data_IF_055700491972
#
_entry.id   IF_055700491972
#
_cell.length_a   1.000
_cell.length_b   1.000
_cell.length_c   1.000
_cell.angle_alpha   90.00
_cell.angle_beta   90.00
_cell.angle_gamma   90.00
#
_symmetry.space_group_name_H-M   'P 1'
#
loop_
_entity.id
_entity.type
_entity.pdbx_description
1 polymer ?
#
# COMPACT_ATOMS: atom_id res chain seq x y z
N UNK A 1 -3.85 -10.38 -7.67
CA UNK A 1 -4.27 -10.10 -5.66
C UNK A 1 -5.88 -9.19 -6.50
N UNK A 2 -7.05 -9.20 -5.70
CA UNK A 2 -8.12 -8.67 -6.13
C UNK A 2 -8.51 -7.38 -5.42
N UNK A 3 -8.69 -6.41 -6.52
CA UNK A 3 -9.31 -5.02 -6.32
C UNK A 3 -10.77 -4.60 -5.93
N UNK A 4 -10.72 -3.93 -5.12
CA UNK A 4 -12.21 -3.79 -5.06
C UNK A 4 -12.60 -2.22 -5.82
N UNK A 5 -13.17 -2.46 -6.07
CA UNK A 5 -13.85 -0.67 -7.04
C UNK A 5 -14.66 -0.20 -5.60
N UNK A 6 -14.58 1.01 -5.17
CA UNK A 6 -15.60 1.55 -4.38
C UNK A 6 -16.55 2.92 -4.71
N UNK A 7 -17.43 2.86 -5.58
CA UNK A 7 -17.98 3.94 -6.47
C UNK A 7 -17.92 5.07 -5.85
N UNK A 8 -18.90 5.39 -4.49
CA UNK A 8 -19.20 6.09 -4.07
C UNK A 8 -17.42 7.41 -3.67
N UNK A 9 -16.74 6.50 -3.79
CA UNK A 9 -15.33 7.14 -2.95
C UNK A 9 -14.61 7.29 -4.75
N UNK A 10 -14.63 6.69 -5.50
CA UNK A 10 -13.92 6.22 -6.91
C UNK A 10 -12.53 6.14 -6.83
N UNK A 11 -12.17 5.30 -5.80
CA UNK A 11 -11.32 4.49 -5.82
C UNK A 11 -11.11 2.89 -5.38
N UNK A 12 -10.16 2.77 -5.10
CA UNK A 12 -9.57 0.74 -4.87
C UNK A 12 -9.40 0.56 -3.58
N UNK A 13 -9.61 -0.56 -3.39
CA UNK A 13 -8.84 -1.05 -2.27
C UNK A 13 -8.65 -2.76 -2.30
N UNK A 14 -7.30 -2.49 -1.97
CA UNK A 14 -7.14 -4.19 -1.93
C UNK A 14 -6.75 -4.82 -0.15
N UNK A 15 -7.24 -5.54 0.29
CA UNK A 15 -6.83 -6.31 1.72
C UNK A 15 -5.74 -7.42 1.44
N UNK A 16 -4.94 -7.85 1.95
CA UNK A 16 -4.30 -9.22 1.91
C UNK A 16 -3.32 -9.47 2.92
N UNK A 17 -2.46 -10.31 2.85
CA UNK A 17 -1.86 -11.18 4.38
C UNK A 17 -0.36 -11.48 3.70
N UNK A 18 0.48 -10.90 4.44
CA UNK A 18 2.08 -11.67 4.25
C UNK A 18 2.53 -12.05 5.83
N UNK A 19 2.98 -13.40 5.84
CA UNK A 19 3.72 -13.73 7.24
C UNK A 19 2.40 -13.13 8.24
N UNK A 20 2.76 -12.59 9.54
CA UNK A 20 1.80 -11.96 10.76
C UNK A 20 1.04 -10.56 10.21
N UNK A 21 1.63 -9.98 8.83
CA UNK A 21 1.27 -8.71 8.84
C UNK A 21 -0.12 -8.65 7.68
N UNK A 22 -1.12 -8.01 8.27
CA UNK A 22 -2.22 -7.73 7.42
C UNK A 22 -2.23 -6.69 6.62
N UNK A 23 -2.48 -6.51 5.54
CA UNK A 23 -2.03 -5.37 4.65
C UNK A 23 -3.35 -5.13 4.14
N UNK A 24 -3.77 -3.09 4.06
CA UNK A 24 -4.47 -2.92 3.57
C UNK A 24 -4.10 -2.25 2.48
N UNK A 25 -4.37 -2.25 1.52
CA UNK A 25 -3.69 -1.04 0.08
C UNK A 25 -5.23 -0.22 0.01
N UNK A 26 -5.21 1.07 -1.23
CA UNK A 26 -5.95 1.93 -1.35
C UNK A 26 -5.25 3.15 -2.51
N UNK A 27 -5.74 2.86 -3.63
CA UNK A 27 -5.31 3.39 -4.78
C UNK A 27 -6.95 4.62 -5.49
N UNK A 28 -6.31 5.81 -5.34
CA UNK A 28 -7.49 6.56 -5.41
C UNK A 28 -7.20 7.77 -6.68
N UNK A 29 -7.79 8.31 -7.40
CA UNK A 29 -7.22 9.63 -8.04
C UNK A 29 -6.07 10.62 -7.98
N UNK A 30 -5.98 10.62 -6.53
CA UNK A 30 -5.49 11.87 -5.65
C UNK A 30 -4.60 11.10 -4.69
N UNK A 31 -4.21 10.08 -4.30
CA UNK A 31 -3.51 9.10 -3.01
C UNK A 31 -3.60 7.87 -3.33
N UNK A 32 -2.89 7.32 -2.53
CA UNK A 32 -1.99 5.91 -2.30
C UNK A 32 -1.83 5.79 -1.00
N UNK A 33 -2.37 4.87 -0.67
CA UNK A 33 -1.95 4.18 1.02
C UNK A 33 -1.39 2.43 1.58
N UNK A 34 -0.82 2.55 1.96
CA UNK A 34 -0.71 1.23 2.74
C UNK A 34 -1.09 1.08 3.94
N UNK A 35 -1.86 0.15 4.55
CA UNK A 35 -1.87 0.51 6.44
C UNK A 35 -1.31 -1.39 6.26
N UNK A 36 -0.37 -1.26 7.68
CA UNK A 36 0.07 -2.60 7.89
C UNK A 36 -0.44 -3.02 9.20
N UNK A 37 -0.61 -4.23 9.64
CA UNK A 37 -1.11 -4.92 11.19
C UNK A 37 -0.30 -5.51 11.09
N UNK A 38 0.42 -5.94 12.54
CA UNK A 38 0.80 -7.07 12.74
C UNK A 38 0.29 -7.92 14.21
N UNK A 39 0.14 -9.07 13.92
CA UNK A 39 -0.79 -9.92 14.57
C UNK A 39 0.12 -11.04 15.19
N UNK A 40 -0.26 -11.05 16.47
CA UNK A 40 -0.18 -12.40 17.10
C UNK A 40 -1.17 -13.34 17.53
N UNK A 41 -1.65 -14.09 16.60
CA UNK A 41 -3.46 -15.12 16.80
C UNK A 41 -4.24 -13.73 16.61
N UNK A 42 -4.97 -13.12 17.52
CA UNK A 42 -6.08 -12.53 17.45
C UNK A 42 -5.60 -11.03 17.72
N UNK A 43 -4.80 -11.15 18.70
CA UNK A 43 -4.14 -10.12 18.84
C UNK A 43 -3.29 -8.64 17.69
N UNK A 44 -3.38 -7.39 18.23
CA UNK A 44 -2.53 -6.69 17.30
C UNK A 44 -1.43 -6.41 17.89
N UNK A 45 -0.19 -6.65 17.42
CA UNK A 45 0.74 -5.92 18.07
C UNK A 45 1.41 -4.98 17.55
N UNK A 46 0.44 -3.88 16.19
CA UNK A 46 0.96 -3.04 16.38
C UNK A 46 0.19 -2.76 14.52
N UNK A 47 0.76 -1.80 14.57
CA UNK A 47 0.31 -0.64 13.10
C UNK A 47 0.54 0.42 12.74
N UNK A 48 1.02 0.31 11.69
CA UNK A 48 1.89 1.41 10.88
C UNK A 48 0.80 1.90 9.37
N UNK A 49 0.43 3.25 8.86
CA UNK A 49 -0.08 3.84 7.79
C UNK A 49 1.05 5.03 7.19
N UNK A 50 0.50 4.42 5.73
CA UNK A 50 1.91 5.30 4.46
C UNK A 50 0.75 5.92 3.57
N UNK A 51 0.63 6.90 3.56
CA UNK A 51 0.33 7.77 2.01
C UNK A 51 1.24 8.47 1.53
N UNK A 52 0.54 8.97 0.37
CA UNK A 52 1.49 9.79 -0.29
C UNK A 52 -0.35 10.55 -1.36
N UNK A 53 -0.13 11.76 -1.27
CA UNK A 53 -0.80 12.67 -2.13
C UNK A 53 -0.49 13.19 -3.01
N UNK A 54 -0.80 12.84 -4.30
CA UNK A 54 -0.05 13.04 -5.91
C UNK A 54 -1.35 12.66 -6.82
N UNK A 55 -1.31 13.14 -7.69
CA UNK A 55 -2.17 13.49 -8.96
C UNK A 55 -1.87 11.92 -9.46
N UNK A 56 -2.75 10.90 -9.50
CA UNK A 56 -2.48 9.61 -10.11
C UNK A 56 -3.19 9.72 -11.37
N UNK A 57 -2.10 9.85 -12.33
CA UNK A 57 -2.24 9.62 -13.85
C UNK A 57 -2.97 7.99 -14.47
N UNK A 58 -2.63 6.95 -14.29
CA UNK A 58 -2.91 6.10 -14.41
C UNK A 58 -2.95 4.88 -12.99
N UNK A 59 -4.63 4.53 -13.27
CA UNK A 59 -5.10 3.77 -11.54
C UNK A 59 -4.13 2.48 -11.97
N UNK A 60 -4.50 2.27 -13.28
CA UNK A 60 -4.18 0.59 -13.18
C UNK A 60 -2.25 0.86 -13.03
N UNK A 61 -1.95 1.46 -13.54
CA UNK A 61 -0.18 1.59 -13.35
C UNK A 61 -0.38 1.67 -11.94
N UNK A 62 -0.97 2.19 -11.03
CA UNK A 62 -0.60 2.80 -9.65
C UNK A 62 -0.92 1.26 -8.91
N UNK A 63 -1.82 0.47 -9.03
CA UNK A 63 -2.49 -0.71 -8.81
C UNK A 63 -1.45 -1.62 -8.77
N UNK A 64 -0.55 -1.88 -10.18
CA UNK A 64 0.72 -2.63 -10.05
C UNK A 64 1.89 -2.25 -9.32
N UNK A 65 1.76 -1.64 -9.16
CA UNK A 65 2.59 -0.58 -8.04
C UNK A 65 2.65 -0.90 -7.12
N UNK A 66 1.43 -0.68 -6.57
CA UNK A 66 0.98 -1.33 -4.73
C UNK A 66 1.55 -3.12 -4.62
N UNK A 67 1.26 -3.84 -6.22
CA UNK A 67 1.36 -4.91 -6.09
C UNK A 67 2.20 -5.20 -5.61
N UNK A 68 3.50 -4.91 -6.20
CA UNK A 68 4.46 -5.33 -6.60
C UNK A 68 5.24 -4.78 -5.40
N UNK A 69 5.21 -3.55 -4.47
CA UNK A 69 5.55 -3.23 -3.23
C UNK A 69 4.99 -4.29 -2.23
N UNK A 70 4.21 -4.72 -2.85
CA UNK A 70 3.63 -5.91 -1.43
C UNK A 70 4.27 -7.18 -1.45
N UNK A 71 4.18 -7.75 -2.66
CA UNK A 71 5.09 -8.80 -3.10
C UNK A 71 6.61 -8.73 -2.79
N UNK A 72 6.86 -7.48 -2.48
CA UNK A 72 8.83 -7.47 -2.41
C UNK A 72 8.78 -6.93 -1.01
N UNK A 73 7.65 -6.66 -0.29
CA UNK A 73 8.16 -6.04 1.21
C UNK A 73 8.41 -7.02 1.97
N UNK A 74 9.78 -7.26 2.70
CA UNK A 74 9.92 -7.80 3.52
C UNK A 74 8.85 -7.97 4.69
N UNK A 75 8.77 -9.00 5.49
CA UNK A 75 7.47 -9.59 6.32
C UNK A 75 7.82 -10.17 8.00
N UNK A 76 9.24 -10.00 7.96
CA UNK A 76 9.61 -10.30 9.34
C UNK A 76 9.01 -9.36 10.37
N UNK A 77 9.21 -8.41 10.61
CA UNK A 77 8.88 -7.45 11.52
C UNK A 77 7.69 -5.84 10.39
N UNK A 78 7.00 -6.26 11.50
CA UNK A 78 6.34 -4.55 11.22
C UNK A 78 7.01 -3.81 10.47
N UNK A 79 8.43 -3.13 11.42
CA UNK A 79 9.30 -2.57 11.46
C UNK A 79 9.96 -2.28 10.17
N UNK A 80 10.04 -3.33 9.45
CA UNK A 80 10.93 -3.79 8.21
C UNK A 80 10.07 -3.71 7.18
N UNK A 81 8.61 -4.52 7.39
CA UNK A 81 7.56 -3.35 6.23
C UNK A 81 7.66 -2.49 6.19
N UNK A 82 7.21 -1.61 7.11
CA UNK A 82 6.54 -0.36 6.82
C UNK A 82 8.07 0.48 6.55
N UNK A 83 9.62 0.11 6.56
CA UNK A 83 10.44 1.03 6.10
C UNK A 83 10.68 0.95 4.49
N UNK A 84 10.31 -0.36 4.11
CA UNK A 84 10.20 -0.76 2.78
C UNK A 84 8.93 0.27 1.94
N UNK A 85 7.68 -0.24 2.29
CA UNK A 85 6.32 0.67 2.33
C UNK A 85 6.75 2.10 1.95
N UNK A 86 7.32 2.45 3.41
CA UNK A 86 7.40 3.88 3.26
C UNK A 86 8.07 4.60 2.49
N UNK A 87 9.35 3.96 2.20
CA UNK A 87 10.42 4.59 0.68
C UNK A 87 9.73 4.20 -0.21
N UNK A 88 9.18 3.17 -0.77
CA UNK A 88 8.89 2.92 -1.99
C UNK A 88 7.32 3.98 -2.01
N UNK A 89 6.82 4.44 -1.35
CA UNK A 89 5.39 4.89 -1.88
C UNK A 89 6.30 6.87 -1.86
N UNK A 90 7.38 6.91 -1.50
CA UNK A 90 8.25 8.22 -1.30
C UNK A 90 8.49 8.16 -2.71
N UNK A 91 8.96 7.29 -3.31
CA UNK A 91 9.79 7.00 -4.86
C UNK A 91 8.49 6.92 -6.04
N UNK A 92 7.26 6.94 -5.80
CA UNK A 92 6.46 6.50 -6.47
C UNK A 92 6.03 7.95 -7.37
N UNK A 93 5.84 8.24 -8.88
CA UNK A 93 6.20 8.92 -9.56
C UNK A 93 7.23 9.78 -9.87
N UNK A 94 8.29 9.78 -8.89
CA UNK A 94 9.44 10.29 -9.00
C UNK A 94 10.39 10.26 -10.34
N UNK A 95 10.15 9.09 -11.17
CA UNK A 95 10.95 8.59 -12.46
C UNK A 95 9.90 9.51 -13.26
N UNK A 96 8.63 9.95 -13.05
CA UNK A 96 8.13 10.46 -14.40
C UNK A 96 7.81 12.10 -13.93
N UNK A 97 8.34 12.33 -12.44
CA UNK A 97 7.75 13.38 -12.62
C UNK A 97 9.04 14.78 -12.78
N UNK A 98 8.46 14.16 -12.84
CA UNK A 98 8.72 14.98 -13.55
C UNK A 98 8.52 15.95 -13.60
N UNK A 99 7.88 15.70 -13.81
CA UNK A 99 7.39 16.54 -13.88
C UNK A 99 7.05 17.65 -13.64
#
# INVERSE_FOLDING_TARGET
MNWIFHKAEGDYSLTTQKGNIKIWANVAPDYLAVSLNEYSGDSILGSSSYGKFLQVADLENAKNFIETLIQEMPSGSLEEAGTYASSKLKDYGKDKGTL
#
